data_IF_790277011627
#
_entry.id   IF_790277011627
#
_cell.length_a   1.000
_cell.length_b   1.000
_cell.length_c   1.000
_cell.angle_alpha   90.00
_cell.angle_beta   90.00
_cell.angle_gamma   90.00
#
_symmetry.space_group_name_H-M   'P 1'
#
loop_
_entity.id
_entity.type
_entity.pdbx_description
1 polymer ?
#
# COMPACT_ATOMS: atom_id res chain seq x y z
N UNK A 1 -20.05 -8.86 26.28
CA UNK A 1 -18.47 -8.77 25.96
C UNK A 1 -18.72 -7.92 24.70
N UNK A 2 -18.08 -6.96 24.64
CA UNK A 2 -17.43 -5.61 23.45
C UNK A 2 -16.29 -6.28 22.92
N UNK A 3 -16.35 -6.26 21.61
CA UNK A 3 -15.39 -6.41 20.61
C UNK A 3 -15.13 -5.51 19.94
N UNK A 4 -13.85 -5.31 19.38
CA UNK A 4 -13.59 -4.16 18.81
C UNK A 4 -13.00 -4.88 17.22
N UNK A 5 -13.57 -4.30 16.04
CA UNK A 5 -12.69 -3.99 15.01
C UNK A 5 -12.56 -3.32 13.92
N UNK A 6 -11.48 -3.19 12.91
CA UNK A 6 -11.72 -2.42 11.75
C UNK A 6 -12.26 -2.71 10.65
N UNK A 7 -12.83 -3.76 10.58
CA UNK A 7 -13.78 -4.49 9.53
C UNK A 7 -14.51 -5.25 10.72
N UNK A 8 -16.14 -4.61 10.09
CA UNK A 8 -17.09 -4.86 11.08
C UNK A 8 -18.23 -6.04 10.03
N UNK A 9 -17.45 -6.59 8.72
CA UNK A 9 -18.36 -6.71 7.69
C UNK A 9 -18.36 -8.54 7.86
N UNK A 10 -19.45 -8.96 7.94
CA UNK A 10 -19.80 -10.32 7.31
C UNK A 10 -19.94 -10.76 5.99
N UNK A 11 -18.93 -10.84 5.40
CA UNK A 11 -19.34 -11.21 3.68
C UNK A 11 -18.97 -9.93 3.57
N UNK A 12 -20.24 -9.04 2.76
CA UNK A 12 -20.61 -8.01 2.17
C UNK A 12 -21.03 -6.85 2.98
N UNK A 13 -21.53 -7.49 3.97
CA UNK A 13 -22.98 -6.39 4.65
C UNK A 13 -22.35 -6.29 6.25
N UNK A 14 -22.25 -5.04 6.50
CA UNK A 14 -21.65 -4.69 8.24
C UNK A 14 -22.72 -4.89 9.00
N UNK A 15 -21.85 -5.89 10.35
CA UNK A 15 -22.55 -6.76 11.16
C UNK A 15 -23.53 -5.67 12.30
N UNK A 16 -24.92 -6.54 11.83
CA UNK A 16 -26.12 -5.62 12.36
C UNK A 16 -25.84 -5.36 14.23
N UNK A 17 -24.95 -5.58 14.81
CA UNK A 17 -25.15 -5.48 16.31
C UNK A 17 -23.61 -4.46 16.47
N UNK A 18 -22.99 -3.43 15.42
CA UNK A 18 -22.56 -2.13 15.89
C UNK A 18 -23.32 -1.39 16.62
N UNK A 19 -22.74 -1.33 17.84
CA UNK A 19 -23.31 -0.41 18.77
C UNK A 19 -22.64 1.52 18.72
N UNK A 20 -21.00 0.95 18.20
CA UNK A 20 -20.32 2.49 18.07
C UNK A 20 -19.53 2.36 16.49
N UNK A 21 -19.99 3.58 15.56
CA UNK A 21 -18.69 3.08 14.55
C UNK A 21 -17.79 4.69 14.66
N UNK A 22 -16.77 4.54 14.48
CA UNK A 22 -15.35 5.46 14.14
C UNK A 22 -15.47 5.92 12.90
N UNK A 23 -15.94 6.53 11.58
CA UNK A 23 -15.32 6.14 10.51
C UNK A 23 -14.21 6.77 9.92
N UNK A 24 -13.64 6.53 8.85
CA UNK A 24 -12.23 6.63 8.42
C UNK A 24 -12.54 8.48 7.89
N UNK A 25 -13.43 8.52 7.55
CA UNK A 25 -14.09 10.14 7.28
C UNK A 25 -13.99 10.92 8.39
N UNK A 26 -14.31 10.52 9.30
CA UNK A 26 -13.94 11.38 10.75
C UNK A 26 -12.48 11.59 11.11
N UNK A 27 -11.89 10.08 11.16
CA UNK A 27 -10.49 9.96 11.56
C UNK A 27 -9.77 10.61 10.64
N UNK A 28 -10.01 11.14 9.42
CA UNK A 28 -8.92 11.71 8.39
C UNK A 28 -9.64 13.23 8.69
N UNK A 29 -10.63 13.44 8.83
CA UNK A 29 -11.18 14.82 9.31
C UNK A 29 -10.32 15.55 10.29
N UNK A 30 -10.59 14.68 11.39
CA UNK A 30 -9.85 14.82 12.40
C UNK A 30 -8.04 14.39 12.84
N UNK A 31 -7.79 14.25 11.68
CA UNK A 31 -6.09 14.18 11.38
C UNK A 31 -5.38 13.44 12.01
N UNK A 32 -6.20 12.29 12.43
CA UNK A 32 -5.55 11.05 13.09
C UNK A 32 -5.36 10.25 11.81
N UNK A 33 -5.60 10.24 10.67
CA UNK A 33 -4.91 9.83 9.36
C UNK A 33 -4.39 10.44 8.29
N UNK A 34 -3.35 10.18 7.77
CA UNK A 34 -3.20 10.77 6.20
C UNK A 34 -4.32 11.27 5.51
N UNK A 35 -4.42 12.41 4.93
CA UNK A 35 -5.37 12.32 4.29
C UNK A 35 -5.23 11.53 2.62
N UNK A 36 -5.95 11.16 1.60
CA UNK A 36 -5.65 9.93 0.71
C UNK A 36 -6.49 10.77 -0.49
N UNK A 37 -5.07 10.85 -1.57
CA UNK A 37 -5.64 10.61 -3.19
C UNK A 37 -6.12 9.31 -3.52
N UNK A 38 -7.47 9.39 -4.07
CA UNK A 38 -7.77 8.29 -4.94
C UNK A 38 -7.95 7.95 -6.39
N UNK A 39 -7.24 7.32 -7.18
CA UNK A 39 -7.70 7.14 -8.76
C UNK A 39 -7.62 6.40 -9.29
N UNK A 40 -8.88 5.86 -9.77
CA UNK A 40 -9.28 4.89 -10.34
C UNK A 40 -9.20 4.75 -12.17
N UNK A 41 -8.44 3.45 -12.07
CA UNK A 41 -8.34 2.93 -13.53
C UNK A 41 -9.04 1.95 -14.14
N UNK A 42 -9.14 2.11 -15.67
CA UNK A 42 -9.97 1.37 -16.48
C UNK A 42 -9.12 -0.18 -16.42
N UNK A 43 -7.90 -0.16 -16.36
CA UNK A 43 -7.04 -1.27 -16.68
C UNK A 43 -5.82 -0.90 -15.66
N UNK A 44 -5.58 -1.94 -14.84
CA UNK A 44 -4.85 -2.14 -13.57
C UNK A 44 -3.58 -2.97 -13.80
N UNK A 45 -4.05 -3.89 -15.12
CA UNK A 45 -3.26 -4.93 -15.42
C UNK A 45 -2.33 -4.46 -16.76
N UNK A 46 -1.38 -3.41 -16.37
CA UNK A 46 -0.70 -2.61 -17.42
C UNK A 46 0.78 -1.88 -16.90
N UNK A 47 1.55 -2.17 -17.97
CA UNK A 47 3.28 -1.32 -18.05
C UNK A 47 2.41 0.23 -17.82
N UNK A 48 1.70 0.13 -18.70
CA UNK A 48 1.03 2.13 -18.48
C UNK A 48 0.19 1.94 -17.03
N UNK A 49 0.31 1.34 -16.26
CA UNK A 49 -0.73 1.65 -14.94
C UNK A 49 0.70 1.54 -14.21
N UNK A 50 1.52 0.63 -14.34
CA UNK A 50 2.39 1.06 -13.22
C UNK A 50 3.56 1.64 -13.19
N UNK A 51 3.95 2.21 -14.64
CA UNK A 51 4.63 3.76 -15.04
C UNK A 51 3.97 4.87 -14.57
N UNK A 52 2.37 4.96 -14.75
CA UNK A 52 1.95 6.06 -14.04
C UNK A 52 2.38 6.02 -12.75
N UNK A 53 1.65 5.23 -12.22
CA UNK A 53 1.63 4.60 -10.30
C UNK A 53 3.03 5.26 -9.80
N UNK A 54 4.16 5.34 -10.37
CA UNK A 54 5.47 5.27 -10.18
C UNK A 54 5.94 6.50 -10.19
N UNK A 55 5.81 7.14 -11.20
CA UNK A 55 5.77 8.41 -11.90
C UNK A 55 5.45 9.65 -10.71
N UNK A 56 3.83 9.17 -10.42
CA UNK A 56 3.08 10.18 -9.96
C UNK A 56 3.71 10.22 -8.09
N UNK A 57 4.21 8.74 -8.08
CA UNK A 57 4.50 8.78 -6.36
C UNK A 57 6.07 9.37 -6.44
N UNK A 58 6.68 8.93 -7.40
CA UNK A 58 8.39 9.90 -7.73
C UNK A 58 8.17 11.54 -7.48
N UNK A 59 7.25 12.11 -8.33
CA UNK A 59 7.24 13.13 -8.23
C UNK A 59 6.86 13.83 -7.16
N UNK A 60 5.71 13.14 -6.31
CA UNK A 60 5.50 13.81 -4.96
C UNK A 60 6.32 13.40 -3.91
N UNK A 61 6.94 12.10 -3.80
CA UNK A 61 7.63 11.87 -2.48
C UNK A 61 8.87 11.64 -2.92
N UNK A 62 9.81 11.61 -4.03
CA UNK A 62 11.07 11.13 -4.02
C UNK A 62 11.91 12.51 -3.50
N UNK A 63 12.90 11.58 -2.61
CA UNK A 63 13.93 12.66 -2.17
C UNK A 63 13.05 13.26 -0.80
N UNK A 64 12.19 12.58 -0.07
CA UNK A 64 11.19 13.25 1.00
C UNK A 64 11.69 12.61 1.81
N UNK A 65 12.15 12.48 3.27
CA UNK A 65 11.85 12.41 4.55
C UNK A 65 11.12 12.43 5.59
N UNK A 66 10.19 12.04 5.80
CA UNK A 66 9.32 12.05 7.19
C UNK A 66 9.64 11.13 8.60
N UNK A 67 10.17 11.46 9.49
CA UNK A 67 11.16 11.15 10.72
C UNK A 67 12.28 10.43 10.04
N UNK A 68 13.13 10.68 9.12
CA UNK A 68 13.57 10.20 8.87
C UNK A 68 14.17 9.07 7.76
N UNK A 69 12.87 8.20 7.69
CA UNK A 69 11.59 7.88 6.40
C UNK A 69 12.02 8.15 5.70
N UNK A 70 12.21 7.58 4.62
CA UNK A 70 11.36 7.89 3.21
C UNK A 70 10.23 7.15 2.99
N UNK A 71 9.26 7.94 2.18
CA UNK A 71 8.36 7.83 1.84
C UNK A 71 8.23 6.07 1.13
N UNK A 72 6.89 5.18 1.15
CA UNK A 72 7.04 4.03 0.25
C UNK A 72 5.33 4.04 -0.45
N UNK A 73 6.15 3.06 -1.25
CA UNK A 73 4.61 2.24 -2.28
C UNK A 73 5.07 0.89 -2.80
N UNK A 74 3.74 0.75 -2.02
CA UNK A 74 2.99 -0.97 -2.19
C UNK A 74 2.46 -1.21 -3.16
N UNK A 75 2.99 -2.33 -4.41
CA UNK A 75 2.28 -2.39 -5.12
C UNK A 75 2.11 -4.08 -4.87
N UNK A 76 0.39 -4.36 -5.18
CA UNK A 76 -0.17 -5.98 -5.11
C UNK A 76 -0.05 -6.47 -6.25
N UNK A 77 0.53 -7.42 -6.22
CA UNK A 77 -0.12 -8.37 -7.18
C UNK A 77 -1.09 -9.67 -7.07
N UNK A 78 -1.53 -10.30 -7.96
CA UNK A 78 -2.52 -11.72 -7.50
C UNK A 78 -1.94 -12.71 -7.10
N UNK A 79 -1.10 -13.01 -7.99
CA UNK A 79 -0.06 -14.01 -8.20
C UNK A 79 0.94 -13.82 -7.45
N UNK A 80 2.39 -14.67 -7.15
CA UNK A 80 3.47 -14.93 -7.16
C UNK A 80 4.22 -15.21 -8.34
N UNK A 81 3.82 -15.48 -9.33
CA UNK A 81 3.88 -15.57 -10.94
C UNK A 81 4.09 -14.18 -11.55
N UNK A 82 2.75 -13.48 -11.46
CA UNK A 82 2.26 -11.77 -11.63
C UNK A 82 3.54 -10.84 -10.94
N UNK A 83 3.72 -11.10 -9.72
CA UNK A 83 5.00 -10.30 -8.55
C UNK A 83 6.03 -10.31 -9.54
N UNK A 84 6.63 -11.72 -10.00
CA UNK A 84 7.98 -12.07 -9.82
C UNK A 84 8.24 -11.88 -11.92
N UNK A 85 7.09 -12.11 -12.63
CA UNK A 85 7.16 -11.87 -14.00
C UNK A 85 6.70 -11.42 -15.11
N UNK A 86 5.44 -10.03 -14.20
CA UNK A 86 5.13 -9.07 -14.65
C UNK A 86 5.36 -8.13 -13.86
N UNK A 87 5.38 -7.89 -12.81
CA UNK A 87 5.60 -6.52 -11.80
C UNK A 87 7.09 -6.04 -12.09
N UNK A 88 7.49 -7.09 -11.60
CA UNK A 88 8.46 -6.84 -11.34
C UNK A 88 9.89 -6.28 -12.43
N UNK A 89 9.79 -6.60 -13.47
CA UNK A 89 10.21 -6.12 -14.26
C UNK A 89 9.80 -4.95 -15.08
N UNK A 90 8.35 -4.39 -15.00
CA UNK A 90 8.44 -3.36 -15.16
C UNK A 90 8.68 -2.55 -14.29
N UNK A 91 8.67 -2.63 -13.36
CA UNK A 91 8.94 -1.47 -12.61
C UNK A 91 10.80 -1.32 -12.23
N UNK A 92 11.36 -2.76 -12.41
CA UNK A 92 12.82 -2.12 -12.62
C UNK A 92 12.88 -1.40 -14.01
N UNK A 93 12.64 -1.26 -14.88
CA UNK A 93 12.31 -1.11 -16.31
C UNK A 93 12.22 0.60 -15.95
N UNK A 94 10.89 0.78 -15.03
CA UNK A 94 10.82 2.38 -15.23
C UNK A 94 11.77 3.35 -13.99
N UNK A 95 12.05 2.58 -13.33
CA UNK A 95 12.94 2.94 -11.89
C UNK A 95 14.23 3.40 -12.77
N UNK A 96 15.21 2.65 -14.04
CA UNK A 96 15.86 2.77 -14.32
C UNK A 96 15.86 3.93 -15.56
N UNK A 97 14.62 4.11 -16.13
CA UNK A 97 14.30 5.09 -17.25
C UNK A 97 13.89 6.14 -16.04
N UNK A 98 13.88 6.37 -14.79
CA UNK A 98 14.19 7.28 -13.82
C UNK A 98 15.40 8.02 -12.92
N UNK A 99 16.43 6.40 -13.41
CA UNK A 99 17.74 6.58 -12.39
C UNK A 99 17.64 6.82 -11.07
N UNK A 100 16.49 5.83 -10.85
CA UNK A 100 16.60 5.44 -9.54
C UNK A 100 16.70 3.74 -9.20
N UNK A 101 17.89 4.09 -8.52
CA UNK A 101 18.35 2.79 -7.93
C UNK A 101 17.69 1.23 -7.76
N UNK A 102 17.85 0.41 -8.38
CA UNK A 102 16.92 -0.84 -8.14
C UNK A 102 17.07 -1.84 -6.38
N UNK A 103 18.39 -1.03 -6.07
CA UNK A 103 18.07 -1.93 -4.34
C UNK A 103 16.77 -1.17 -3.76
N UNK A 104 16.13 -0.04 -4.10
CA UNK A 104 15.22 0.43 -3.66
C UNK A 104 13.74 -0.60 -3.47
N UNK A 105 14.17 -1.39 -4.43
CA UNK A 105 13.02 -2.22 -4.02
C UNK A 105 13.22 -3.90 -3.24
N UNK A 106 12.16 -3.95 -3.04
CA UNK A 106 11.97 -5.03 -2.09
C UNK A 106 10.57 -6.04 -2.47
N UNK A 107 10.94 -6.75 -2.30
CA UNK A 107 10.24 -8.25 -2.79
C UNK A 107 9.53 -8.95 -1.48
N UNK A 108 8.07 -9.47 -1.25
CA UNK A 108 8.07 -9.83 -0.55
C UNK A 108 6.40 -11.14 -0.57
N UNK A 109 6.81 -11.85 -1.42
CA UNK A 109 5.40 -12.71 -1.32
C UNK A 109 4.91 -13.90 -0.69
N UNK A 110 5.91 -14.28 0.55
CA UNK A 110 5.94 -14.99 1.55
C UNK A 110 5.95 -16.70 0.85
N UNK A 111 6.96 -16.43 -0.21
CA UNK A 111 7.68 -17.66 -0.72
C UNK A 111 9.27 -17.93 -0.10
N UNK A 112 9.20 -18.62 0.41
CA UNK A 112 11.02 -18.52 0.79
C UNK A 112 12.16 -18.85 -0.87
N UNK A 113 11.24 -19.75 -1.98
CA UNK A 113 12.40 -19.58 -2.93
C UNK A 113 12.66 -18.11 -3.45
N UNK A 114 11.72 -17.31 -3.22
CA UNK A 114 11.54 -16.17 -3.65
C UNK A 114 12.04 -14.87 -2.95
N UNK A 115 11.43 -14.87 -1.75
CA UNK A 115 11.89 -13.78 -0.98
C UNK A 115 12.96 -14.83 -0.06
N UNK A 116 13.70 -14.03 0.01
CA UNK A 116 15.00 -14.10 0.94
C UNK A 116 15.20 -13.63 2.25
N UNK A 117 16.00 -14.22 3.15
CA UNK A 117 15.94 -13.62 4.83
C UNK A 117 16.09 -12.83 4.35
N UNK A 118 17.10 -12.01 3.92
CA UNK A 118 17.30 -10.32 4.04
C UNK A 118 15.98 -9.19 3.93
N UNK A 119 15.28 -10.13 2.75
CA UNK A 119 14.30 -9.13 2.52
C UNK A 119 12.95 -9.36 3.60
N UNK A 120 12.93 -10.69 4.05
CA UNK A 120 12.05 -10.59 5.08
C UNK A 120 12.48 -9.54 6.56
N UNK A 121 13.61 -9.40 6.82
CA UNK A 121 14.40 -8.74 7.48
C UNK A 121 13.49 -7.40 7.32
N UNK A 122 14.24 -6.46 5.96
CA UNK A 122 14.24 -5.92 5.46
C UNK A 122 12.98 -5.08 5.42
N UNK A 123 11.35 -6.26 5.48
CA UNK A 123 10.50 -6.07 5.29
C UNK A 123 9.73 -5.76 7.11
N UNK A 124 10.58 -6.54 7.89
CA UNK A 124 10.04 -6.29 8.67
C UNK A 124 10.48 -5.32 9.69
N UNK A 125 12.04 -4.38 9.17
CA UNK A 125 12.34 -3.15 9.29
C UNK A 125 12.26 -1.87 8.63
N UNK A 126 11.55 -1.88 7.85
CA UNK A 126 10.62 -0.95 6.86
C UNK A 126 10.68 0.79 7.91
N UNK A 127 10.36 0.76 8.86
CA UNK A 127 10.15 1.70 9.70
C UNK A 127 11.36 1.89 11.38
N UNK A 128 12.36 1.35 10.54
CA UNK A 128 13.38 1.32 11.41
C UNK A 128 14.87 2.23 10.48
N UNK A 129 14.96 3.36 11.26
CA UNK A 129 16.06 4.24 11.04
C UNK A 129 16.95 3.85 10.54
N UNK A 130 17.87 4.02 9.66
CA UNK A 130 19.31 3.55 9.19
C UNK A 130 19.12 2.06 9.18
N UNK A 131 18.28 1.38 8.85
CA UNK A 131 18.29 0.18 8.87
C UNK A 131 18.67 -0.53 7.04
N UNK A 132 18.64 -1.60 6.60
CA UNK A 132 18.36 -2.08 5.46
C UNK A 132 16.99 -1.50 4.29
N UNK A 133 15.73 -1.61 5.43
CA UNK A 133 14.56 -1.84 5.35
C UNK A 133 13.73 -0.10 5.35
N UNK A 134 14.67 0.58 5.88
CA UNK A 134 14.49 2.10 5.84
C UNK A 134 14.58 2.37 4.14
N UNK A 135 15.60 2.13 3.60
CA UNK A 135 16.06 2.48 2.53
C UNK A 135 14.88 2.17 0.99
N UNK A 136 14.44 0.88 1.67
CA UNK A 136 13.58 0.36 0.81
C UNK A 136 12.22 1.30 -0.14
N UNK A 137 11.67 1.58 -0.94
CA UNK A 137 11.04 2.24 -1.08
C UNK A 137 9.62 1.95 -2.28
N UNK A 138 9.94 0.91 -2.77
CA UNK A 138 8.99 0.35 -3.59
C UNK A 138 8.87 -1.54 -2.80
N UNK A 139 7.64 -1.65 -2.18
CA UNK A 139 7.18 -2.88 -2.12
C UNK A 139 6.49 -3.84 -3.05
N UNK A 140 6.81 -4.46 -3.54
CA UNK A 140 6.29 -5.75 -4.45
C UNK A 140 5.87 -6.85 -3.49
N UNK A 141 4.40 -7.18 -3.35
CA UNK A 141 3.55 -7.88 -2.63
C UNK A 141 2.59 -8.91 -3.39
N UNK A 142 2.76 -10.24 -3.14
CA UNK A 142 1.49 -11.26 -3.05
C UNK A 142 1.19 -11.42 -1.86
N UNK A 143 -0.40 -11.58 -1.22
CA UNK A 143 -0.98 -12.17 -0.22
C UNK A 143 -0.53 -11.75 1.00
N UNK A 144 0.63 -11.40 1.49
CA UNK A 144 1.76 -10.49 2.46
C UNK A 144 1.04 -8.98 2.41
N UNK A 145 1.09 -8.73 3.67
CA UNK A 145 1.04 -7.57 4.35
C UNK A 145 -0.88 -7.11 4.12
N UNK A 146 -1.48 -8.17 4.10
CA UNK A 146 -2.94 -8.21 4.78
C UNK A 146 -3.00 -7.67 5.73
N UNK A 147 -2.46 -8.65 7.40
CA UNK A 147 -2.15 -8.50 8.11
C UNK A 147 -1.24 -8.03 8.98
N UNK A 148 -1.51 -7.99 10.02
CA UNK A 148 0.24 -7.74 11.32
C UNK A 148 1.04 -6.88 10.53
N UNK A 149 1.19 -6.26 9.40
CA UNK A 149 1.93 -5.55 8.77
C UNK A 149 1.85 -3.53 9.35
N UNK A 150 2.93 -3.50 10.11
CA UNK A 150 2.78 -2.05 10.49
C UNK A 150 4.15 -0.95 9.59
N UNK A 151 3.39 -0.67 9.22
CA UNK A 151 4.73 0.49 8.13
C UNK A 151 4.01 2.04 7.56
N UNK A 152 4.45 3.05 8.66
CA UNK A 152 3.58 4.39 9.07
C UNK A 152 4.86 5.44 8.10
N UNK A 153 5.68 4.97 7.57
CA UNK A 153 6.16 4.93 5.94
C UNK A 153 5.77 5.03 4.84
N UNK A 154 4.73 4.53 4.85
CA UNK A 154 3.77 4.03 3.41
C UNK A 154 2.89 4.76 3.34
N UNK A 155 3.31 5.51 2.17
CA UNK A 155 2.46 6.78 1.69
C UNK A 155 1.41 6.34 0.31
N UNK A 156 1.96 5.32 -0.48
CA UNK A 156 1.34 4.68 -1.57
C UNK A 156 1.26 3.61 -1.70
N UNK A 157 -0.34 2.94 -2.03
CA UNK A 157 -0.85 1.79 -2.48
C UNK A 157 -1.07 2.06 -3.95
N UNK A 158 -0.95 0.70 -4.71
CA UNK A 158 -1.35 0.53 -5.94
C UNK A 158 -1.83 -1.31 -6.01
N UNK A 159 -3.01 -1.27 -6.26
CA UNK A 159 -3.48 -2.32 -6.80
C UNK A 159 -3.26 -2.72 -7.78
N UNK A 160 -2.12 -3.80 -8.65
CA UNK A 160 -2.20 -4.92 -10.14
C UNK A 160 -3.01 -5.52 -9.94
N UNK A 161 -4.71 -5.61 -9.67
CA UNK A 161 -5.74 -6.69 -9.32
C UNK A 161 -7.08 -5.74 -8.79
N UNK A 162 -7.72 -6.76 -9.61
CA UNK A 162 -9.22 -6.14 -9.04
C UNK A 162 -9.47 -7.15 -8.08
N UNK A 163 -9.54 -7.06 -6.65
CA UNK A 163 -10.06 -7.95 -6.07
C UNK A 163 -11.83 -7.77 -6.14
N UNK A 164 -12.52 -9.06 -5.67
CA UNK A 164 -13.96 -8.54 -5.24
C UNK A 164 -13.59 -8.85 -3.20
N UNK A 165 -13.16 -8.88 -3.12
CA UNK A 165 -13.02 -8.62 -1.56
C UNK A 165 -13.23 -7.40 -1.49
N UNK A 166 -14.06 -6.68 -0.69
CA UNK A 166 -14.18 -5.33 0.28
C UNK A 166 -13.31 -5.41 1.01
N UNK A 167 -13.02 -6.83 1.61
CA UNK A 167 -12.52 -6.12 2.95
C UNK A 167 -11.15 -6.43 2.35
N UNK A 168 -10.60 -7.07 1.70
CA UNK A 168 -9.28 -6.88 1.11
C UNK A 168 -8.81 -5.67 0.14
N UNK A 169 -9.72 -4.72 -0.15
CA UNK A 169 -9.53 -3.43 -1.08
C UNK A 169 -8.73 -2.93 0.59
N UNK A 170 -9.92 -2.85 1.55
CA UNK A 170 -9.95 -1.72 2.75
C UNK A 170 -8.78 -2.31 3.16
N UNK A 171 -8.52 -3.11 3.28
CA UNK A 171 -7.18 -3.62 4.62
C UNK A 171 -6.35 -3.59 3.41
N UNK A 172 -5.86 -3.47 2.67
CA UNK A 172 -4.59 -3.31 1.58
C UNK A 172 -4.47 -1.59 1.50
N UNK A 173 -5.42 -1.28 1.27
CA UNK A 173 -5.58 0.35 1.25
C UNK A 173 -5.29 1.40 2.07
N UNK A 174 -6.10 1.33 3.40
CA UNK A 174 -5.88 2.01 4.42
C UNK A 174 -4.63 1.91 5.45
N UNK A 175 -4.26 0.92 5.05
CA UNK A 175 -2.44 0.75 5.62
C UNK A 175 -1.71 2.12 5.09
N UNK A 176 -1.44 2.85 4.08
CA UNK A 176 -0.96 3.73 3.94
C UNK A 176 -1.51 4.99 4.40
N UNK A 177 -3.00 5.30 5.34
CA UNK A 177 -3.25 5.71 5.74
C UNK A 177 -2.59 6.25 7.35
N UNK A 178 -1.73 5.63 7.99
CA UNK A 178 -1.46 5.85 9.09
C UNK A 178 -0.55 6.97 9.39
N UNK A 179 -0.47 8.27 9.90
CA UNK A 179 0.21 8.96 10.76
C UNK A 179 1.82 8.64 10.43
N UNK A 180 2.57 9.42 10.27
CA UNK A 180 4.15 9.21 10.69
C UNK A 180 4.77 10.51 11.40
N UNK A 181 4.05 11.90 11.07
CA UNK A 181 4.49 13.18 11.69
C UNK A 181 3.02 13.51 12.44
N UNK A 182 3.08 14.85 13.22
CA UNK A 182 2.08 15.40 13.85
C UNK A 182 1.62 16.09 13.02
N UNK A 183 2.21 16.15 11.60
CA UNK A 183 1.56 16.77 10.55
C UNK A 183 0.72 16.00 9.44
N UNK A 184 -0.89 16.26 8.90
CA UNK A 184 -1.24 15.42 8.24
C UNK A 184 -0.67 15.57 7.08
N UNK A 185 0.14 14.37 6.48
CA UNK A 185 0.66 13.97 5.54
C UNK A 185 -0.79 13.45 4.43
N UNK A 186 -0.33 13.54 3.07
CA UNK A 186 -1.31 12.71 1.87
C UNK A 186 -0.66 11.29 1.99
N UNK A 187 -1.41 10.51 1.49
CA UNK A 187 -1.19 9.55 0.69
C UNK A 187 -1.64 9.14 -0.24
N UNK A 188 -1.48 8.45 -1.44
CA UNK A 188 -1.74 8.19 -2.74
C UNK A 188 -2.13 6.64 -2.83
N UNK A 189 -3.64 6.62 -3.30
CA UNK A 189 -4.00 5.04 -3.45
C UNK A 189 -4.55 4.82 -5.16
N UNK A 190 -4.10 3.91 -5.85
CA UNK A 190 -4.33 3.82 -7.17
C UNK A 190 -4.64 1.89 -7.24
N UNK A 191 -5.83 2.13 -7.98
CA UNK A 191 -6.92 0.82 -8.07
C UNK A 191 -7.87 1.06 -9.39
N UNK A 192 -8.27 0.25 -9.54
CA UNK A 192 -9.52 -0.17 -10.49
C UNK A 192 -10.62 0.75 -10.39
N UNK A 193 -11.25 1.54 -11.13
CA UNK A 193 -12.52 1.96 -10.86
C UNK A 193 -13.54 1.06 -10.08
N UNK A 194 -13.91 -0.28 -10.34
CA UNK A 194 -14.90 -0.65 -9.35
C UNK A 194 -14.09 -0.65 -8.27
N UNK A 195 -12.84 -0.65 -7.62
CA UNK A 195 -12.47 -0.99 -6.26
C UNK A 195 -12.21 0.59 -5.80
N UNK A 196 -12.29 1.62 -6.45
CA UNK A 196 -12.65 2.83 -6.31
C UNK A 196 -13.70 3.24 -5.55
N UNK A 197 -15.07 2.73 -5.97
CA UNK A 197 -15.82 2.85 -5.48
C UNK A 197 -16.71 1.73 -4.12
N UNK A 198 -15.78 1.06 -4.20
CA UNK A 198 -15.60 0.11 -2.63
C UNK A 198 -14.82 1.68 -1.32
N UNK A 199 -13.95 2.42 -1.90
CA UNK A 199 -13.13 3.26 -0.95
C UNK A 199 -14.00 3.96 -0.87
N UNK A 200 -15.08 4.81 -1.72
CA UNK A 200 -15.52 6.00 -1.72
C UNK A 200 -16.88 5.85 -1.07
N UNK A 201 -17.33 4.82 -0.51
CA UNK A 201 -18.14 4.55 0.36
C UNK A 201 -17.80 4.26 1.81
N UNK A 202 -16.52 4.05 1.95
CA UNK A 202 -16.36 4.24 3.15
C UNK A 202 -15.99 5.89 4.05
N UNK A 203 -15.33 6.13 2.53
CA UNK A 203 -14.88 7.63 2.51
C UNK A 203 -15.91 8.93 2.64
#
# INVERSE_FOLDING_TARGET
CYNYTGTPYLENSVLPEVVYSYGLKDAIANKYLKDVDIKGYDNVKSDTFLKTVIEDFWATYGGKLYEGLSPKLAIFGATIDEVVNEIRPAVERVLSELGIPLDKILINTGDEKITKDNDIKAFNDLDVVDSLGSQKQFILLCNKGREGWNCRSLFGVALFRSPKSTVFVLQATMRCLRQITGDQQKAIVRLSKENMDILNAEL
#
